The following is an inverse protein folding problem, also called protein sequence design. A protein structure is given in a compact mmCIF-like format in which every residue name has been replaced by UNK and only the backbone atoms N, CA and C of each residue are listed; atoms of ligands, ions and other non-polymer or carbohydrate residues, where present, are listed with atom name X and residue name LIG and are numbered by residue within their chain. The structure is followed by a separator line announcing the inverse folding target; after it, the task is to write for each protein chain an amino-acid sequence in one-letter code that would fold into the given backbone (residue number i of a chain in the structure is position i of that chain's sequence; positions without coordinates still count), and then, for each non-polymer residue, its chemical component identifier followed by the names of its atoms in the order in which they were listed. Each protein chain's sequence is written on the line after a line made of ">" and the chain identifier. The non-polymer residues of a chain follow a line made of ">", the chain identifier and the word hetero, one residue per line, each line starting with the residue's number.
data_IF_151476635847
#
_entry.id   IF_151476635847
#
_cell.length_a   1.000
_cell.length_b   1.000
_cell.length_c   1.000
_cell.angle_alpha   90.00
_cell.angle_beta   90.00
_cell.angle_gamma   90.00
#
_symmetry.space_group_name_H-M   'P 1'
#
loop_
_entity.id
_entity.type
_entity.pdbx_description
1 polymer ?
#
# COMPACT_ATOMS: atom_id res chain seq x y z
N UNK A 1 -2.60 -22.92 -10.04
CA UNK A 1 -2.18 -22.14 -10.23
C UNK A 1 -1.27 -21.36 -9.02
N UNK A 2 -0.18 -21.57 -8.71
CA UNK A 2 0.69 -21.15 -7.45
C UNK A 2 0.89 -19.63 -7.82
N UNK A 3 0.63 -18.94 -7.25
CA UNK A 3 0.94 -17.45 -7.28
C UNK A 3 2.65 -17.78 -6.35
N UNK A 4 3.62 -17.26 -7.01
CA UNK A 4 4.71 -17.36 -6.78
C UNK A 4 4.84 -16.18 -5.60
N UNK A 5 4.30 -15.96 -4.91
CA UNK A 5 4.13 -15.13 -3.83
C UNK A 5 4.79 -15.78 -2.25
N UNK A 6 6.04 -14.82 -2.08
CA UNK A 6 6.23 -15.28 -0.46
C UNK A 6 5.74 -14.50 0.38
N UNK A 7 5.21 -15.25 2.06
CA UNK A 7 4.82 -14.96 2.75
C UNK A 7 5.88 -13.77 3.63
N UNK A 8 6.02 -12.99 3.61
CA UNK A 8 7.00 -11.93 4.91
C UNK A 8 6.00 -11.13 5.99
N UNK A 9 5.48 -12.04 6.58
CA UNK A 9 4.44 -11.19 7.44
C UNK A 9 4.82 -11.78 8.85
N UNK A 10 5.36 -10.86 9.60
CA UNK A 10 6.36 -11.37 11.00
C UNK A 10 5.20 -12.20 11.97
N UNK A 11 5.05 -13.04 12.35
CA UNK A 11 4.48 -13.56 13.35
C UNK A 11 4.28 -12.91 14.66
N UNK A 12 3.05 -13.05 15.27
CA UNK A 12 3.04 -12.57 16.32
C UNK A 12 3.58 -12.87 17.58
N UNK A 13 3.93 -12.23 18.32
CA UNK A 13 5.15 -12.49 19.41
C UNK A 13 4.86 -13.73 20.69
N UNK A 14 3.57 -13.64 20.79
CA UNK A 14 2.93 -15.06 21.41
C UNK A 14 2.75 -15.82 20.42
N UNK A 15 3.27 -15.95 19.73
CA UNK A 15 2.73 -18.13 18.82
C UNK A 15 3.59 -18.80 18.95
N UNK A 16 3.12 -19.78 19.37
CA UNK A 16 4.55 -21.06 19.77
C UNK A 16 4.93 -21.28 19.40
N UNK A 17 4.95 -21.35 17.49
CA UNK A 17 6.17 -21.34 17.16
C UNK A 17 6.42 -20.69 15.61
N UNK A 18 7.28 -20.05 15.94
CA UNK A 18 7.91 -18.41 15.10
C UNK A 18 8.20 -19.31 14.02
N UNK A 19 8.09 -18.32 12.78
CA UNK A 19 8.18 -18.58 11.53
C UNK A 19 9.44 -17.60 11.50
N UNK A 20 10.56 -18.19 10.90
CA UNK A 20 11.56 -16.76 10.49
C UNK A 20 11.12 -16.05 9.07
N UNK A 21 11.30 -14.87 9.39
CA UNK A 21 10.66 -13.84 8.33
C UNK A 21 11.70 -12.54 8.08
N UNK A 22 11.50 -12.20 6.81
CA UNK A 22 12.98 -11.19 6.36
C UNK A 22 12.66 -9.93 6.75
N UNK A 23 12.89 -9.61 8.03
CA UNK A 23 12.52 -8.35 8.58
C UNK A 23 12.77 -6.55 7.68
N UNK A 24 13.96 -7.18 7.10
CA UNK A 24 14.17 -6.24 5.94
C UNK A 24 13.29 -6.00 5.03
N UNK A 25 13.09 -7.16 4.15
CA UNK A 25 12.00 -7.07 3.66
C UNK A 25 10.54 -6.63 3.67
N UNK A 26 9.75 -6.89 5.19
CA UNK A 26 8.83 -6.54 5.82
C UNK A 26 8.89 -5.06 5.94
N UNK A 27 9.95 -4.69 6.02
CA UNK A 27 9.90 -2.66 6.53
C UNK A 27 9.91 -1.93 5.60
N UNK A 28 9.75 -2.68 3.90
CA UNK A 28 9.67 -1.86 2.91
C UNK A 28 8.05 -1.43 2.72
N UNK A 29 7.24 -2.50 3.43
CA UNK A 29 5.81 -2.07 3.11
C UNK A 29 5.29 -0.96 3.89
N UNK A 30 6.10 -0.52 4.56
CA UNK A 30 6.25 1.48 4.92
C UNK A 30 5.97 2.05 3.66
N UNK A 31 6.84 2.02 2.74
CA UNK A 31 6.98 2.77 1.64
C UNK A 31 5.91 2.81 1.51
N UNK A 32 4.47 1.37 0.83
CA UNK A 32 3.45 1.53 0.85
C UNK A 32 2.48 2.61 1.44
N UNK A 33 2.43 1.95 2.95
CA UNK A 33 1.85 2.79 3.84
C UNK A 33 1.55 4.12 3.66
N UNK A 34 3.02 5.02 3.63
CA UNK A 34 3.44 5.98 3.18
C UNK A 34 2.58 6.53 2.37
N UNK A 35 2.73 6.15 1.20
CA UNK A 35 2.02 6.82 -0.38
C UNK A 35 0.69 6.67 -0.30
N UNK A 36 -0.07 5.43 0.03
CA UNK A 36 -1.47 5.40 0.33
C UNK A 36 -2.05 6.26 1.74
N UNK A 37 -1.30 6.80 2.69
CA UNK A 37 -1.59 8.00 3.52
C UNK A 37 -1.48 9.36 2.92
N UNK A 38 -0.65 9.22 2.52
CA UNK A 38 -0.07 10.74 1.39
C UNK A 38 -1.63 11.22 0.06
N UNK A 39 -2.20 9.96 -0.64
CA UNK A 39 -2.94 9.86 -1.32
C UNK A 39 -4.30 9.94 -0.59
N UNK A 40 -4.42 9.32 0.74
CA UNK A 40 -5.51 9.74 1.49
C UNK A 40 -5.91 11.37 1.58
N UNK A 41 -4.88 11.92 1.36
CA UNK A 41 -4.79 13.66 1.81
C UNK A 41 -5.79 14.66 0.43
N UNK A 42 -6.40 13.48 0.24
CA UNK A 42 -6.57 13.93 -1.48
C UNK A 42 -8.23 13.67 -1.16
N UNK A 43 -8.91 14.38 -0.43
CA UNK A 43 -10.50 14.22 0.14
C UNK A 43 -11.25 13.67 -1.27
N UNK A 44 -10.78 13.81 -2.28
CA UNK A 44 -11.94 13.27 -3.13
C UNK A 44 -11.49 12.01 -3.99
N UNK A 45 -10.50 11.39 -3.64
CA UNK A 45 -10.01 10.10 -3.59
C UNK A 45 -10.11 9.48 -2.84
N UNK A 46 -10.03 9.82 -1.08
CA UNK A 46 -10.35 9.16 -0.01
C UNK A 46 -12.04 8.66 -0.41
N UNK A 47 -12.68 9.74 -0.47
CA UNK A 47 -14.12 9.60 -0.34
C UNK A 47 -14.64 9.03 -1.44
N UNK A 48 -13.63 8.66 -2.68
CA UNK A 48 -13.65 8.15 -4.22
C UNK A 48 -15.54 8.86 -4.57
N UNK A 49 -15.52 10.88 -5.07
CA UNK A 49 -16.19 11.36 -5.36
C UNK A 49 -16.50 10.75 -6.85
N UNK A 50 -15.79 10.75 -7.83
CA UNK A 50 -15.56 10.11 -8.83
C UNK A 50 -16.81 8.84 -8.97
N UNK A 51 -17.73 9.45 -9.80
CA UNK A 51 -18.72 8.22 -10.20
C UNK A 51 -18.02 7.09 -11.37
N UNK A 52 -17.05 7.75 -12.11
CA UNK A 52 -16.64 6.95 -13.39
C UNK A 52 -15.50 6.26 -13.04
N UNK A 53 -14.88 5.28 -13.38
CA UNK A 53 -13.74 4.33 -12.85
C UNK A 53 -12.88 5.17 -13.76
N UNK A 54 -12.82 5.42 -14.75
CA UNK A 54 -11.85 5.89 -15.73
C UNK A 54 -11.26 7.63 -15.29
N UNK A 55 -11.97 8.09 -14.52
CA UNK A 55 -12.19 9.97 -14.06
C UNK A 55 -11.61 9.87 -12.73
N UNK A 56 -11.78 8.57 -11.81
CA UNK A 56 -11.03 8.09 -10.52
C UNK A 56 -9.93 7.61 -11.10
N UNK A 57 -9.80 6.82 -12.02
CA UNK A 57 -7.70 6.48 -12.14
C UNK A 57 -7.09 7.17 -13.06
N UNK A 58 -7.47 8.52 -13.27
CA UNK A 58 -6.83 9.38 -13.78
C UNK A 58 -6.58 10.90 -13.01
N UNK A 59 -7.25 10.72 -11.26
CA UNK A 59 -7.31 11.38 -10.37
C UNK A 59 -6.38 10.56 -9.57
N UNK A 60 -6.33 9.61 -9.49
CA UNK A 60 -5.58 8.66 -8.60
C UNK A 60 -3.61 8.92 -9.02
N UNK A 61 -3.61 8.48 -10.70
CA UNK A 61 -2.61 8.85 -11.12
C UNK A 61 -1.77 10.40 -11.20
N UNK A 62 -3.09 11.17 -11.41
CA UNK A 62 -2.42 12.11 -11.59
C UNK A 62 -1.68 12.98 -9.74
N UNK A 63 -2.55 12.68 -8.93
CA UNK A 63 -2.21 12.56 -7.37
C UNK A 63 -0.57 11.87 -6.99
N UNK A 64 -0.54 10.67 -7.47
CA UNK A 64 0.61 9.92 -7.72
C UNK A 64 1.80 10.78 -8.10
N UNK A 65 1.74 11.06 -9.27
CA UNK A 65 2.57 12.09 -10.06
C UNK A 65 3.28 13.29 -8.90
N UNK A 66 2.39 13.75 -8.63
CA UNK A 66 2.36 15.28 -7.40
C UNK A 66 2.88 14.22 -6.24
N UNK A 67 2.75 13.32 -5.42
CA UNK A 67 2.99 12.61 -4.58
C UNK A 67 4.56 11.80 -4.81
N UNK A 68 5.15 11.43 -6.12
CA UNK A 68 6.49 11.49 -6.70
C UNK A 68 7.51 12.91 -6.54
N UNK A 69 6.76 13.62 -7.37
CA UNK A 69 7.80 15.17 -7.33
C UNK A 69 7.89 16.17 -6.16
N UNK A 70 7.36 15.39 -5.08
CA UNK A 70 7.11 16.52 -3.90
C UNK A 70 7.98 16.08 -2.65
#
# INVERSE_FOLDING_TARGET
>A
KERGITVVIPPKRNRTTQRETDFALYRERNLVERFFNKLKQFRAIATRYDKLKSTFLAAVQFASIIILLN
#
